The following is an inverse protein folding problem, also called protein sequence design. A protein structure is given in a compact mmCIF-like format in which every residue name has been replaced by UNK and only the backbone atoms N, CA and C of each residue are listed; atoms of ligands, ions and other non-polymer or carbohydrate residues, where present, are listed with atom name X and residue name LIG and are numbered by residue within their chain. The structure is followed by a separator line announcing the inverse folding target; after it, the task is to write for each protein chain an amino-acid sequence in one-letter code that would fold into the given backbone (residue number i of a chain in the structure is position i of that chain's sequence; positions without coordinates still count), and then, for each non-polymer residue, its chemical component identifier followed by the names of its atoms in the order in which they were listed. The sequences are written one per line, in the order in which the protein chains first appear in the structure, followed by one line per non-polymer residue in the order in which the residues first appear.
data_IF_459972784042
#
_entry.id   IF_459972784042
#
_cell.length_a   1.000
_cell.length_b   1.000
_cell.length_c   1.000
_cell.angle_alpha   90.00
_cell.angle_beta   90.00
_cell.angle_gamma   90.00
#
_symmetry.space_group_name_H-M   'P 1'
#
loop_
_entity.id
_entity.type
_entity.pdbx_description
1 polymer ?
#
# COMPACT_ATOMS: atom_id res chain seq x y z
N UNK A 1 10.73 6.77 -3.78
CA UNK A 1 11.60 6.60 -5.07
C UNK A 1 10.67 5.99 -5.91
N UNK A 2 10.38 4.62 -5.69
CA UNK A 2 9.61 3.57 -6.29
C UNK A 2 8.40 4.45 -7.24
N UNK A 3 7.92 5.17 -7.13
CA UNK A 3 6.86 5.45 -7.86
C UNK A 3 7.09 7.09 -8.35
N UNK A 4 9.03 7.18 -8.42
CA UNK A 4 9.52 8.08 -9.49
C UNK A 4 9.09 9.18 -8.68
N UNK A 5 8.56 9.56 -7.63
CA UNK A 5 8.40 11.26 -6.99
C UNK A 5 9.49 12.00 -6.69
N UNK A 6 10.67 11.10 -6.20
CA UNK A 6 11.68 11.82 -5.78
C UNK A 6 12.98 11.07 -6.29
N UNK A 7 13.98 11.61 -7.18
CA UNK A 7 15.21 10.97 -7.54
C UNK A 7 16.01 10.44 -6.78
N UNK A 8 16.60 9.12 -6.82
CA UNK A 8 17.93 9.11 -6.29
C UNK A 8 19.22 9.97 -5.94
N UNK A 9 19.65 10.21 -4.79
CA UNK A 9 20.91 11.21 -4.99
C UNK A 9 21.89 10.35 -5.56
N UNK A 10 22.35 9.33 -5.28
CA UNK A 10 23.17 8.19 -6.50
C UNK A 10 22.80 6.49 -6.03
N UNK A 11 23.02 6.33 -6.86
CA UNK A 11 23.12 4.72 -7.65
C UNK A 11 21.20 4.71 -8.24
N UNK A 12 20.98 3.83 -8.96
CA UNK A 12 20.00 3.54 -10.03
C UNK A 12 18.80 2.92 -9.34
N UNK A 13 17.47 3.20 -9.70
CA UNK A 13 16.29 2.58 -9.43
C UNK A 13 15.35 2.33 -10.57
N UNK A 14 15.01 0.73 -10.86
CA UNK A 14 14.40 0.56 -11.86
C UNK A 14 13.15 -0.36 -11.60
N UNK A 15 12.29 0.54 -12.23
CA UNK A 15 10.90 -0.31 -12.28
C UNK A 15 10.53 -0.42 -13.02
N UNK A 16 9.88 -1.67 -13.72
CA UNK A 16 9.94 -2.66 -15.09
C UNK A 16 10.72 -2.34 -15.75
N UNK A 17 12.19 -1.85 -15.34
CA UNK A 17 12.98 -1.84 -16.44
C UNK A 17 13.29 -0.59 -16.76
N UNK A 18 12.74 0.30 -16.08
CA UNK A 18 12.67 1.69 -16.17
C UNK A 18 13.16 2.76 -15.13
N UNK A 19 14.52 3.63 -16.08
CA UNK A 19 14.95 4.36 -14.70
C UNK A 19 14.35 5.55 -14.46
N UNK A 20 13.86 5.57 -12.88
CA UNK A 20 13.17 6.50 -11.83
C UNK A 20 14.05 7.56 -11.95
N UNK A 21 15.40 7.66 -12.55
CA UNK A 21 15.54 9.66 -12.69
C UNK A 21 15.38 10.04 -13.74
N UNK A 22 15.28 9.23 -15.03
CA UNK A 22 14.38 9.72 -16.49
C UNK A 22 13.06 10.30 -16.50
N UNK A 23 13.18 11.53 -16.69
CA UNK A 23 12.14 12.47 -16.85
C UNK A 23 10.98 11.65 -18.16
N UNK A 24 11.47 11.23 -19.17
CA UNK A 24 10.82 10.80 -20.08
C UNK A 24 10.04 9.32 -19.37
N UNK A 25 10.73 8.68 -18.62
CA UNK A 25 9.85 7.30 -18.26
C UNK A 25 9.20 7.35 -16.85
N UNK A 26 8.99 9.29 -15.86
CA UNK A 26 7.69 8.94 -14.92
C UNK A 26 6.80 8.60 -15.46
N UNK A 27 6.02 9.30 -16.19
CA UNK A 27 4.69 8.78 -16.66
C UNK A 27 4.36 7.20 -16.88
N UNK A 28 5.37 6.66 -17.14
CA UNK A 28 4.93 4.78 -17.14
C UNK A 28 5.33 4.57 -16.26
N UNK A 29 6.55 4.99 -15.34
CA UNK A 29 6.77 4.53 -13.73
C UNK A 29 5.28 4.56 -13.20
N UNK A 30 4.36 5.30 -13.53
CA UNK A 30 3.50 5.98 -12.53
C UNK A 30 2.26 5.34 -12.86
N UNK A 31 2.24 4.68 -14.19
CA UNK A 31 1.12 3.97 -14.77
C UNK A 31 1.35 2.65 -13.99
N UNK A 32 2.47 1.83 -14.44
CA UNK A 32 3.18 0.97 -13.74
C UNK A 32 2.68 0.74 -12.32
N UNK A 33 3.65 1.44 -10.96
CA UNK A 33 3.58 1.37 -10.09
C UNK A 33 2.71 2.40 -9.19
N UNK A 34 1.42 2.37 -9.04
CA UNK A 34 0.40 3.19 -8.18
C UNK A 34 1.35 3.34 -6.41
N UNK A 35 0.84 4.75 -5.88
CA UNK A 35 1.04 4.85 -4.91
C UNK A 35 0.11 4.87 -3.90
N UNK A 36 -0.68 4.53 -2.52
CA UNK A 36 -1.16 4.78 -1.60
C UNK A 36 -0.57 5.32 -0.33
N UNK A 37 -0.89 6.68 -0.21
CA UNK A 37 -0.13 7.81 0.37
C UNK A 37 -0.59 7.48 2.15
N UNK A 38 0.10 7.81 3.32
CA UNK A 38 -0.64 6.94 4.91
C UNK A 38 -1.79 8.22 5.26
N UNK A 39 -1.94 9.37 4.83
CA UNK A 39 -3.01 9.87 5.09
C UNK A 39 -3.86 10.70 3.28
N UNK A 40 -5.31 9.81 3.49
CA UNK A 40 -5.72 9.65 2.43
C UNK A 40 -6.16 11.46 2.15
N UNK A 41 -6.42 12.12 2.87
CA UNK A 41 -6.93 13.59 2.62
C UNK A 41 -5.80 14.51 1.73
N UNK A 42 -4.50 13.89 1.80
CA UNK A 42 -3.56 14.25 0.99
C UNK A 42 -3.77 13.68 -0.69
N UNK A 43 -4.64 13.11 -0.50
CA UNK A 43 -4.67 11.97 -2.04
C UNK A 43 -6.17 12.76 -2.34
N UNK A 44 -6.82 12.62 -1.82
CA UNK A 44 -8.59 12.78 -2.22
C UNK A 44 -9.12 14.52 -2.57
N UNK A 45 -9.20 15.03 -3.75
CA UNK A 45 -9.40 15.68 -4.11
C UNK A 45 -10.70 16.56 -5.33
N UNK A 46 -11.51 15.14 -5.34
CA UNK A 46 -12.67 15.34 -5.84
C UNK A 46 -13.82 15.58 -4.64
N UNK A 47 -15.19 16.29 -5.16
CA UNK A 47 -16.17 16.75 -4.82
C UNK A 47 -16.75 15.38 -3.91
N UNK A 48 -16.84 14.28 -4.91
CA UNK A 48 -18.05 12.92 -4.58
C UNK A 48 -16.46 11.75 -4.86
N UNK A 49 -16.75 10.80 -4.68
CA UNK A 49 -15.67 10.01 -4.81
C UNK A 49 -15.61 9.10 -6.03
N UNK A 50 -16.53 9.21 -7.23
CA UNK A 50 -16.58 8.74 -8.45
C UNK A 50 -15.46 9.82 -9.16
N UNK A 51 -15.72 10.70 -8.64
CA UNK A 51 -14.44 12.11 -9.74
C UNK A 51 -13.17 11.74 -8.94
N UNK A 52 -12.77 11.25 -7.74
CA UNK A 52 -11.94 10.98 -7.00
C UNK A 52 -10.88 10.01 -7.87
N UNK A 53 -12.16 8.56 -7.80
CA UNK A 53 -11.63 7.48 -8.87
C UNK A 53 -11.33 7.61 -9.76
N UNK A 54 -12.14 8.42 -10.76
CA UNK A 54 -11.95 8.85 -12.04
C UNK A 54 -10.53 9.94 -12.58
N UNK A 55 -10.00 10.28 -11.47
CA UNK A 55 -8.95 11.26 -11.97
C UNK A 55 -7.77 10.66 -12.23
N UNK A 56 -7.13 9.43 -11.73
CA UNK A 56 -6.11 8.98 -12.27
C UNK A 56 -6.25 8.27 -13.44
N UNK A 57 -7.42 7.57 -14.11
CA UNK A 57 -7.75 7.12 -15.68
C UNK A 57 -8.28 8.40 -16.38
N UNK A 58 -8.47 9.47 -15.96
CA UNK A 58 -8.74 10.40 -16.76
C UNK A 58 -7.08 11.13 -17.22
N UNK A 59 -6.64 11.25 -16.30
CA UNK A 59 -5.27 11.52 -16.22
C UNK A 59 -4.36 11.07 -17.50
N UNK A 60 -4.44 9.43 -17.64
CA UNK A 60 -3.61 8.49 -18.52
C UNK A 60 -4.06 8.88 -19.93
N UNK A 61 -5.60 9.60 -19.94
CA UNK A 61 -6.32 9.47 -21.56
C UNK A 61 -7.07 8.36 -21.21
N UNK A 62 -7.46 7.59 -20.59
CA UNK A 62 -8.26 6.52 -21.36
C UNK A 62 -9.68 7.03 -21.43
N UNK A 63 -10.53 6.28 -22.66
CA UNK A 63 -11.64 6.60 -23.03
C UNK A 63 -12.84 6.48 -21.53
N UNK A 64 -13.77 7.61 -22.04
CA UNK A 64 -14.84 7.96 -20.53
C UNK A 64 -15.76 6.28 -20.66
N UNK A 65 -16.18 5.73 -21.60
CA UNK A 65 -16.62 4.00 -21.06
C UNK A 65 -16.06 3.11 -20.22
N UNK A 66 -14.85 3.49 -20.93
CA UNK A 66 -13.57 2.33 -20.05
C UNK A 66 -13.47 2.95 -18.53
N UNK A 67 -13.38 4.01 -18.59
CA UNK A 67 -13.41 4.73 -17.04
C UNK A 67 -14.39 4.43 -16.11
N UNK A 68 -15.66 4.53 -16.71
CA UNK A 68 -16.90 4.04 -15.97
C UNK A 68 -16.76 2.50 -15.10
N UNK A 69 -16.43 1.47 -16.32
CA UNK A 69 -16.16 0.07 -16.16
C UNK A 69 -15.24 -0.04 -14.74
N UNK A 70 -14.05 0.33 -15.10
CA UNK A 70 -12.71 0.66 -14.05
C UNK A 70 -13.09 1.13 -12.64
N UNK A 71 -14.09 2.42 -12.30
CA UNK A 71 -14.53 2.64 -11.63
C UNK A 71 -15.44 2.03 -10.92
N UNK A 72 -16.54 1.20 -11.52
CA UNK A 72 -17.34 0.23 -10.93
C UNK A 72 -16.34 -0.99 -10.27
N UNK A 73 -15.69 -1.69 -10.82
CA UNK A 73 -14.64 -2.18 -10.38
C UNK A 73 -13.72 -2.24 -9.19
N UNK A 74 -13.29 -0.96 -9.44
CA UNK A 74 -11.95 -0.72 -8.44
C UNK A 74 -13.25 -0.25 -6.67
N UNK A 75 -14.67 0.05 -7.19
CA UNK A 75 -15.51 0.41 -5.65
C UNK A 75 -16.10 -0.86 -5.51
N UNK A 76 -15.96 -2.16 -6.41
CA UNK A 76 -16.54 -2.73 -5.98
C UNK A 76 -15.61 -3.94 -5.34
N UNK A 77 -13.94 -3.93 -5.73
CA UNK A 77 -13.00 -4.30 -4.84
C UNK A 77 -12.76 -4.08 -3.76
N UNK A 78 -12.58 -2.49 -3.00
CA UNK A 78 -12.78 -2.06 -1.84
C UNK A 78 -14.18 -2.16 -0.70
N UNK A 79 -15.17 -2.66 -1.43
CA UNK A 79 -16.27 -2.32 -0.65
C UNK A 79 -16.83 -1.57 -1.07
N UNK A 80 -16.29 -0.05 -1.91
CA UNK A 80 -16.79 0.87 -1.89
C UNK A 80 -18.12 1.53 -2.38
N UNK A 81 -18.63 0.59 -3.22
CA UNK A 81 -19.67 0.71 -4.32
C UNK A 81 -21.12 1.40 -3.66
N UNK A 82 -21.65 1.97 -2.62
CA UNK A 82 -22.50 2.26 -1.93
C UNK A 82 -21.85 3.37 -1.93
N UNK A 83 -20.78 3.93 -1.82
CA UNK A 83 -20.33 5.43 -1.66
C UNK A 83 -19.91 5.76 -2.72
N UNK A 84 -20.23 5.42 -3.89
CA UNK A 84 -19.59 6.38 -5.61
C UNK A 84 -20.25 7.62 -5.23
N UNK A 85 -21.25 8.02 -4.78
CA UNK A 85 -21.42 9.35 -5.13
C UNK A 85 -21.64 10.68 -4.17
N UNK A 86 -21.18 10.28 -2.82
CA UNK A 86 -20.98 10.27 -1.44
C UNK A 86 -19.70 11.40 -1.52
N UNK A 87 -19.78 12.46 -0.46
CA UNK A 87 -18.73 13.44 -0.75
C UNK A 87 -17.62 12.78 0.49
N UNK A 88 -16.39 12.93 -0.38
CA UNK A 88 -15.09 12.44 0.69
C UNK A 88 -15.06 12.62 2.48
N UNK A 89 -15.52 14.42 2.55
CA UNK A 89 -15.66 15.07 3.47
C UNK A 89 -16.81 14.32 4.73
N UNK A 90 -17.73 13.57 4.04
CA UNK A 90 -18.83 12.78 4.81
C UNK A 90 -17.69 11.21 5.48
N UNK A 91 -16.74 10.96 4.93
CA UNK A 91 -16.42 9.97 5.26
C UNK A 91 -15.52 9.32 6.08
N UNK A 92 -15.53 8.45 7.00
CA UNK A 92 -14.35 7.72 8.04
C UNK A 92 -13.13 7.75 7.35
N UNK A 93 -11.78 7.70 8.29
CA UNK A 93 -10.66 7.95 7.73
C UNK A 93 -10.14 6.52 7.01
N UNK A 94 -10.61 4.72 7.88
CA UNK A 94 -10.54 4.25 7.10
C UNK A 94 -11.50 4.02 5.51
N UNK A 95 -12.92 4.41 5.32
CA UNK A 95 -13.44 4.58 4.18
C UNK A 95 -12.62 5.59 3.28
N UNK A 96 -12.26 6.81 3.17
CA UNK A 96 -11.10 7.31 2.99
C UNK A 96 -9.78 6.64 2.18
N UNK A 97 -9.66 6.11 2.85
CA UNK A 97 -8.42 4.93 2.51
C UNK A 97 -8.76 4.17 1.89
N UNK A 98 -9.83 3.63 1.93
CA UNK A 98 -10.80 2.33 0.50
C UNK A 98 -10.57 3.70 -0.54
N UNK A 99 -10.99 4.60 -0.68
CA UNK A 99 -11.02 4.95 -2.03
C UNK A 99 -10.17 5.63 -2.41
N UNK A 100 -9.24 6.26 -1.76
CA UNK A 100 -7.62 6.38 -2.16
C UNK A 100 -6.88 5.10 -2.85
N UNK A 101 -7.08 3.62 -2.44
CA UNK A 101 -7.15 2.61 -2.95
C UNK A 101 -7.62 2.35 -4.39
N UNK A 102 -8.99 2.53 -3.96
CA UNK A 102 -9.95 2.63 -5.52
C UNK A 102 -9.36 3.51 -6.82
N UNK A 103 -8.95 4.77 -6.23
CA UNK A 103 -8.12 5.17 -7.43
C UNK A 103 -7.21 5.00 -7.70
N UNK A 104 -6.21 4.59 -7.24
CA UNK A 104 -5.63 3.65 -7.45
C UNK A 104 -5.73 2.35 -8.66
N UNK A 105 -6.48 1.26 -7.93
CA UNK A 105 -6.75 0.70 -8.65
C UNK A 105 -7.49 0.38 -9.60
N UNK A 106 -8.10 1.66 -10.25
CA UNK A 106 -8.80 2.37 -11.38
C UNK A 106 -7.52 2.24 -12.46
N UNK A 107 -6.65 2.54 -12.13
CA UNK A 107 -5.18 3.46 -12.60
C UNK A 107 -4.68 1.71 -13.55
N UNK A 108 -5.42 0.26 -13.10
CA UNK A 108 -5.18 -1.06 -13.41
C UNK A 108 -3.57 -1.04 -13.32
N UNK A 109 -2.23 -0.63 -12.35
CA UNK A 109 -1.25 -0.98 -12.15
C UNK A 109 -0.61 -1.87 -11.77
N UNK A 110 0.57 -2.71 -11.94
CA UNK A 110 1.24 -3.86 -11.96
C UNK A 110 1.78 -4.09 -11.01
N UNK A 111 1.50 -3.08 -10.08
CA UNK A 111 2.62 -2.47 -8.89
C UNK A 111 1.47 -1.72 -7.77
N UNK A 112 1.55 -1.91 -6.34
CA UNK A 112 0.90 -0.78 -5.85
C UNK A 112 2.22 -0.76 -4.43
N UNK A 113 2.02 0.73 -4.32
CA UNK A 113 3.07 1.00 -3.03
C UNK A 113 2.47 1.42 -2.36
N UNK A 114 2.14 1.10 -0.61
CA UNK A 114 1.46 1.10 0.63
C UNK A 114 2.34 2.02 1.28
N UNK A 115 2.02 3.09 1.78
CA UNK A 115 3.14 3.80 2.68
C UNK A 115 2.16 3.97 3.64
N UNK A 116 2.61 3.02 4.54
CA UNK A 116 1.89 3.24 5.84
C UNK A 116 -0.09 3.53 6.01
N UNK A 117 -0.44 2.45 5.47
CA UNK A 117 -1.90 2.83 4.95
C UNK A 117 -2.51 2.95 5.86
N UNK A 118 -2.16 2.71 7.12
CA UNK A 118 -3.16 1.71 8.50
C UNK A 118 -2.58 2.89 9.28
N UNK A 119 -2.04 3.63 9.57
CA UNK A 119 -1.58 4.55 10.39
C UNK A 119 -2.56 5.47 11.39
N UNK A 120 -3.73 5.90 10.67
CA UNK A 120 -4.62 6.62 10.85
C UNK A 120 -5.93 6.43 10.95
N UNK A 121 -6.15 4.61 11.15
CA UNK A 121 -7.20 4.44 11.18
C UNK A 121 -7.40 3.49 12.37
N UNK A 122 -8.76 3.28 12.79
CA UNK A 122 -8.94 2.37 13.72
C UNK A 122 -8.71 0.86 13.61
N UNK A 123 -8.43 0.56 14.57
CA UNK A 123 -8.06 -1.21 14.61
C UNK A 123 -9.14 -2.01 13.97
N UNK A 124 -10.73 -1.97 14.16
CA UNK A 124 -11.29 -2.52 13.13
C UNK A 124 -11.35 -2.28 11.64
N UNK A 125 -11.65 -0.98 11.46
CA UNK A 125 -10.95 -0.62 9.68
C UNK A 125 -9.86 -0.84 9.32
N UNK A 126 -8.94 -1.42 10.49
CA UNK A 126 -7.38 -1.28 10.19
C UNK A 126 -7.64 -2.67 9.35
N UNK A 127 -8.34 -3.79 10.22
CA UNK A 127 -8.28 -5.32 9.45
C UNK A 127 -8.99 -5.15 8.38
N UNK A 128 -10.20 -4.91 8.21
CA UNK A 128 -10.42 -4.57 7.18
C UNK A 128 -9.91 -4.42 5.55
N UNK A 129 -9.08 -3.27 6.08
CA UNK A 129 -8.58 -2.77 5.08
C UNK A 129 -7.37 -3.55 4.43
N UNK A 130 -6.51 -4.15 5.90
CA UNK A 130 -5.31 -5.39 5.61
C UNK A 130 -6.33 -6.47 4.76
N UNK A 131 -7.60 -7.18 4.58
CA UNK A 131 -7.67 -8.01 4.43
C UNK A 131 -8.11 -7.77 2.87
N UNK A 132 -8.63 -6.67 2.61
CA UNK A 132 -8.88 -6.03 1.06
C UNK A 132 -7.94 -5.89 0.19
N UNK A 133 -6.28 -5.22 1.01
CA UNK A 133 -4.92 -5.55 0.40
C UNK A 133 -4.78 -6.97 -0.11
N UNK A 134 -4.91 -8.17 1.07
CA UNK A 134 -4.33 -9.27 0.99
C UNK A 134 -5.28 -9.91 0.07
N UNK A 135 -6.73 -9.82 -0.54
CA UNK A 135 -7.71 -10.12 -1.33
C UNK A 135 -6.91 -9.45 -3.12
N UNK A 136 -6.97 -8.35 -2.66
CA UNK A 136 -5.86 -8.04 -3.77
C UNK A 136 -4.87 -8.34 -4.41
N UNK A 137 -4.46 -8.74 -3.73
CA UNK A 137 -2.56 -9.32 -4.06
C UNK A 137 -2.95 -10.92 -4.39
N UNK A 138 -3.98 -11.66 -3.80
CA UNK A 138 -4.19 -12.59 -4.15
C UNK A 138 -4.98 -13.00 -6.02
N UNK A 139 -6.37 -12.10 -5.77
CA UNK A 139 -7.24 -12.53 -6.97
C UNK A 139 -7.14 -11.89 -8.51
N UNK A 140 -5.56 -10.40 -7.91
CA UNK A 140 -5.23 -9.45 -9.10
C UNK A 140 -3.82 -9.78 -9.86
N UNK A 141 -3.17 -10.72 -9.13
CA UNK A 141 -1.83 -11.25 -9.62
C UNK A 141 -1.07 -9.35 -9.39
N UNK A 142 -1.35 -8.80 -8.22
CA UNK A 142 -0.71 -7.43 -8.61
C UNK A 142 0.91 -7.47 -7.69
N UNK A 143 1.60 -7.17 -7.53
CA UNK A 143 3.18 -6.81 -6.77
C UNK A 143 2.33 -5.86 -6.02
N UNK A 144 2.47 -6.28 -4.48
CA UNK A 144 2.40 -5.60 -3.29
C UNK A 144 3.34 -4.59 -2.56
N UNK A 145 4.11 -3.57 -2.58
CA UNK A 145 5.10 -3.47 -1.43
C UNK A 145 4.30 -2.50 -0.22
N UNK A 146 4.46 -2.97 0.56
CA UNK A 146 4.24 -3.01 1.78
C UNK A 146 4.75 -2.05 2.91
N UNK A 147 4.95 -1.27 3.33
CA UNK A 147 5.56 0.33 4.12
C UNK A 147 4.53 0.52 5.23
N UNK A 148 5.47 -0.89 6.58
CA UNK A 148 4.75 -0.11 8.05
C UNK A 148 6.12 -0.25 8.74
N UNK A 149 5.75 0.15 10.24
CA UNK A 149 6.76 -0.31 11.15
C UNK A 149 5.98 -1.38 12.08
N UNK A 150 4.43 -2.04 12.10
CA UNK A 150 3.69 -2.77 12.40
C UNK A 150 3.83 -3.85 11.88
N UNK A 151 4.68 -4.96 12.72
CA UNK A 151 5.04 -6.53 12.43
C UNK A 151 3.93 -7.28 12.11
N UNK A 152 2.94 -7.08 12.96
CA UNK A 152 1.93 -7.88 12.84
C UNK A 152 0.49 -7.65 11.54
N UNK A 153 1.24 -6.61 10.07
CA UNK A 153 0.35 -6.32 9.38
C UNK A 153 1.35 -7.04 8.15
N UNK A 154 2.54 -7.21 8.31
CA UNK A 154 3.17 -8.32 7.16
C UNK A 154 3.17 -9.51 7.54
N UNK A 155 2.36 -10.33 8.56
CA UNK A 155 2.74 -11.88 8.66
C UNK A 155 2.45 -12.70 8.00
N UNK A 156 1.90 -12.18 6.87
CA UNK A 156 1.55 -12.96 5.55
C UNK A 156 1.84 -12.18 4.33
N UNK A 157 3.07 -11.26 4.16
CA UNK A 157 3.99 -10.91 3.41
C UNK A 157 4.68 -12.25 2.40
N UNK A 158 4.79 -12.38 1.33
CA UNK A 158 5.92 -13.47 1.29
C UNK A 158 7.22 -12.72 1.79
N UNK A 159 7.82 -11.99 1.64
CA UNK A 159 9.40 -11.71 1.76
C UNK A 159 9.32 -10.02 2.72
N UNK A 160 10.25 -10.17 3.40
CA UNK A 160 10.32 -8.87 4.68
C UNK A 160 11.99 -8.60 4.19
N UNK A 161 11.84 -6.64 4.21
CA UNK A 161 13.05 -6.07 4.31
C UNK A 161 13.05 -5.27 5.73
N UNK A 162 13.71 -5.42 6.67
CA UNK A 162 13.69 -4.71 7.70
C UNK A 162 14.70 -3.75 7.11
N UNK A 163 14.17 -2.00 7.33
CA UNK A 163 15.36 -1.22 7.19
C UNK A 163 15.38 -0.27 8.66
N UNK A 164 16.38 -0.05 9.29
CA UNK A 164 16.88 1.26 10.02
C UNK A 164 17.72 1.98 9.60
N UNK A 165 18.12 3.23 10.32
CA UNK A 165 19.23 4.48 9.78
C UNK A 165 19.37 4.43 8.09
N UNK A 166 17.92 3.65 7.12
CA UNK A 166 18.21 3.94 5.85
C UNK A 166 18.84 2.34 5.39
N UNK A 167 18.95 2.05 6.35
CA UNK A 167 20.00 0.34 5.85
C UNK A 167 18.89 -0.45 5.66
N UNK A 168 19.36 -1.42 4.56
CA UNK A 168 18.26 -3.02 4.94
C UNK A 168 19.37 -3.32 5.87
N UNK A 169 18.99 -3.60 7.48
CA UNK A 169 19.51 -5.06 8.06
C UNK A 169 19.36 -5.97 8.19
N UNK A 170 17.93 -6.81 8.37
CA UNK A 170 17.25 -7.83 8.05
C UNK A 170 16.72 -7.97 6.47
N UNK A 171 16.31 -9.46 6.05
CA UNK A 171 15.71 -9.69 5.23
C UNK A 171 15.14 -11.07 5.32
N UNK A 172 14.15 -11.44 5.07
CA UNK A 172 13.65 -12.98 4.66
C UNK A 172 12.22 -13.11 4.82
N UNK A 173 11.73 -14.19 4.77
CA UNK A 173 10.01 -14.52 4.79
C UNK A 173 9.77 -13.74 6.68
N UNK A 174 8.18 -14.11 6.61
CA UNK A 174 7.94 -13.31 8.41
C UNK A 174 8.10 -14.80 9.08
N UNK A 175 8.24 -16.05 8.69
CA UNK A 175 8.46 -17.04 9.56
C UNK A 175 9.83 -17.36 9.83
N UNK A 176 10.73 -16.35 9.00
CA UNK A 176 12.26 -17.03 9.34
C UNK A 176 12.85 -15.48 10.33
N UNK A 177 12.03 -14.39 10.13
CA UNK A 177 12.37 -13.43 11.04
C UNK A 177 12.09 -13.54 12.05
N UNK A 178 10.65 -14.05 12.69
CA UNK A 178 10.15 -14.02 14.02
C UNK A 178 10.75 -14.97 14.81
N UNK A 179 11.47 -16.28 13.98
CA UNK A 179 12.23 -16.96 14.94
C UNK A 179 13.79 -16.03 15.65
N UNK A 180 13.83 -14.93 15.44
CA UNK A 180 15.02 -14.10 15.81
C UNK A 180 14.56 -12.67 16.60
N UNK A 181 13.34 -13.14 17.11
CA UNK A 181 12.84 -11.63 17.65
C UNK A 181 13.82 -10.47 18.39
N UNK A 182 15.02 -10.85 19.30
CA UNK A 182 15.92 -9.81 19.52
C UNK A 182 16.50 -9.23 18.63
N UNK A 183 16.19 -9.63 17.28
CA UNK A 183 17.12 -8.88 16.10
C UNK A 183 16.00 -7.38 16.06
N UNK A 184 15.01 -8.15 15.78
CA UNK A 184 13.75 -6.85 15.36
C UNK A 184 13.95 -6.15 16.24
N UNK A 185 13.92 -6.27 17.65
CA UNK A 185 13.77 -5.50 17.96
C UNK A 185 15.01 -4.33 19.19
N UNK A 186 16.31 -5.14 18.29
CA UNK A 186 17.47 -4.37 18.09
C UNK A 186 17.34 -3.53 17.10
N UNK A 187 16.60 -3.37 15.59
CA UNK A 187 15.86 -2.57 14.81
C UNK A 187 14.65 -1.90 15.28
N UNK A 188 14.74 -1.46 16.56
CA UNK A 188 13.05 -0.78 16.99
C UNK A 188 11.53 -0.92 16.33
N UNK A 189 11.46 -2.83 16.12
CA UNK A 189 10.38 -3.05 15.98
C UNK A 189 9.66 -3.81 16.77
N UNK A 190 7.94 -3.36 17.01
CA UNK A 190 7.45 -4.27 18.01
C UNK A 190 6.84 -5.50 17.63
N UNK A 191 7.42 -6.38 18.55
CA UNK A 191 6.74 -8.16 18.10
C UNK A 191 5.49 -8.23 18.27
N UNK A 192 5.00 -8.89 16.94
CA UNK A 192 3.71 -9.19 17.39
C UNK A 192 3.52 -10.27 18.32
N UNK A 193 2.07 -10.06 19.14
CA UNK A 193 1.72 -10.16 20.18
C UNK A 193 2.13 -12.33 20.45
N UNK A 194 2.06 -13.49 19.66
CA UNK A 194 2.35 -14.41 19.68
C UNK A 194 3.94 -14.36 19.81
N UNK A 195 4.48 -13.46 19.07
CA UNK A 195 5.90 -14.11 18.63
C UNK A 195 6.51 -13.40 20.04
N UNK A 196 6.05 -12.47 20.67
CA UNK A 196 6.79 -11.61 21.87
C UNK A 196 6.11 -12.76 23.20
N UNK A 197 5.18 -13.63 23.31
CA UNK A 197 4.46 -14.61 24.03
C UNK A 197 5.60 -16.13 24.00
N UNK A 198 6.21 -16.22 22.92
CA UNK A 198 6.77 -17.43 22.48
C UNK A 198 7.99 -17.05 22.93
N UNK A 199 8.18 -15.68 22.53
CA UNK A 199 10.00 -15.58 23.04
C UNK A 199 10.07 -15.38 24.77
N UNK A 200 8.94 -15.30 25.56
CA UNK A 200 9.03 -14.88 26.77
C UNK A 200 8.82 -16.19 27.45
N UNK A 201 8.48 -17.31 26.90
CA UNK A 201 8.07 -18.45 27.71
C UNK A 201 9.32 -19.54 27.48
N UNK A 202 10.22 -19.01 26.33
CA UNK A 202 11.78 -19.87 25.99
C UNK A 202 12.28 -19.22 26.68
N UNK A 203 12.00 -17.89 27.22
CA UNK A 203 12.96 -17.02 28.26
C UNK A 203 13.40 -17.92 29.46
N UNK A 204 12.17 -18.67 29.63
CA UNK A 204 11.94 -18.76 31.30
C UNK A 204 12.49 -20.26 31.22
N UNK A 205 12.37 -21.34 30.74
CA UNK A 205 13.03 -22.61 30.30
C UNK A 205 14.32 -22.78 30.21
#
# INVERSE_FOLDING_TARGET
QLAALLKPSSGVIYVDGMDTAKEEQILDIRKTAGLVFQNPDNQLIGNIVEEDVAFGPENMGIPAEEIEMRITKALAATGMTAYREASPGALSGGQKQKIAISGVLAMEPECIIFDEPTAMIDPESRKELLEAIYDLKRLKNITVIYITHFLQEVSQADYLYVMNHGKITLKGTPETLFKIPEKLVENNLELPFEVALIDGLRKKS
#
